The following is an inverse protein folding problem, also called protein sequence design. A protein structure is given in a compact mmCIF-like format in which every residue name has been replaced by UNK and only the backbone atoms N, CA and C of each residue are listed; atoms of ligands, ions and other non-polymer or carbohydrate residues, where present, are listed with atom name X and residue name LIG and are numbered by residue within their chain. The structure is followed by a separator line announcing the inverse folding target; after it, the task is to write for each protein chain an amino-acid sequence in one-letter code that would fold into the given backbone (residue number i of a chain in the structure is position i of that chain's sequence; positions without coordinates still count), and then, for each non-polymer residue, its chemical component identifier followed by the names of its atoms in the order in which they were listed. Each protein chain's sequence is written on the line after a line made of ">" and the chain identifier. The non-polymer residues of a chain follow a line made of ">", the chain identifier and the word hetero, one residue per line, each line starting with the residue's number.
data_IF_495115971905
#
_entry.id   IF_495115971905
#
_cell.length_a   1.000
_cell.length_b   1.000
_cell.length_c   1.000
_cell.angle_alpha   90.00
_cell.angle_beta   90.00
_cell.angle_gamma   90.00
#
_symmetry.space_group_name_H-M   'P 1'
#
loop_
_entity.id
_entity.type
_entity.pdbx_description
1 polymer ?
#
# COMPACT_ATOMS: atom_id res chain seq x y z
N UNK A 1 -2.10 18.43 12.71
CA UNK A 1 -0.79 18.55 12.09
C UNK A 1 0.46 18.58 12.61
N UNK A 2 0.44 18.45 14.37
CA UNK A 2 1.63 18.50 15.27
C UNK A 2 2.19 17.27 15.30
N UNK A 3 1.04 15.96 15.21
CA UNK A 3 1.82 14.40 15.01
C UNK A 3 2.61 14.13 13.70
N UNK A 4 2.53 15.25 12.61
CA UNK A 4 3.23 14.58 11.29
C UNK A 4 5.19 15.48 11.53
N UNK A 5 5.12 16.08 12.62
CA UNK A 5 6.57 16.42 13.04
C UNK A 5 7.49 15.76 13.66
N UNK A 6 7.00 14.58 13.82
CA UNK A 6 7.85 13.42 14.77
C UNK A 6 7.59 12.44 13.96
N UNK A 7 7.58 12.54 12.37
CA UNK A 7 7.89 11.56 11.84
C UNK A 7 9.05 11.42 10.69
N UNK A 8 10.05 10.86 11.28
CA UNK A 8 11.83 10.82 10.96
C UNK A 8 11.73 11.47 9.11
N UNK A 9 12.87 11.93 8.92
CA UNK A 9 13.29 12.94 7.99
C UNK A 9 13.23 11.09 6.36
N UNK A 10 13.66 10.11 7.30
CA UNK A 10 14.02 8.63 6.05
C UNK A 10 12.24 8.26 5.44
N UNK A 11 11.27 8.82 6.81
CA UNK A 11 10.13 8.46 5.63
C UNK A 11 9.74 9.35 4.69
N UNK A 12 9.92 10.51 4.69
CA UNK A 12 10.04 11.18 3.97
C UNK A 12 10.76 11.43 2.60
N UNK A 13 12.05 10.73 2.91
CA UNK A 13 12.60 10.60 1.64
C UNK A 13 12.10 9.29 0.71
N UNK A 14 11.78 8.60 1.80
CA UNK A 14 11.12 7.20 1.20
C UNK A 14 9.64 7.32 0.08
N UNK A 15 8.67 8.36 0.74
CA UNK A 15 7.61 8.95 0.60
C UNK A 15 7.74 9.84 -1.02
N UNK A 16 9.05 10.66 -0.85
CA UNK A 16 9.44 11.17 -2.18
C UNK A 16 9.46 10.21 -3.31
N UNK A 17 10.54 8.86 -2.66
CA UNK A 17 10.40 8.06 -3.98
C UNK A 17 9.87 7.33 -4.57
N UNK A 18 8.66 6.95 -3.24
CA UNK A 18 7.27 6.20 -4.02
C UNK A 18 6.71 7.25 -4.72
N UNK A 19 6.40 8.56 -4.34
CA UNK A 19 5.63 9.49 -5.05
C UNK A 19 6.68 9.48 -6.78
N UNK A 20 7.52 9.32 -6.76
CA UNK A 20 8.11 9.31 -8.27
C UNK A 20 8.23 7.98 -8.81
N UNK A 21 8.00 6.79 -8.15
CA UNK A 21 8.14 5.80 -8.56
C UNK A 21 6.48 5.39 -9.20
N UNK A 22 5.48 5.98 -8.27
CA UNK A 22 4.29 5.72 -8.51
C UNK A 22 3.59 6.33 -9.65
N UNK A 23 4.08 7.81 -9.72
CA UNK A 23 4.11 8.60 -11.16
C UNK A 23 4.31 8.25 -12.09
N UNK A 24 5.29 7.21 -12.52
CA UNK A 24 6.04 6.50 -13.39
C UNK A 24 5.66 5.29 -13.41
N UNK A 25 4.49 4.59 -12.80
CA UNK A 25 4.14 3.02 -12.73
C UNK A 25 3.46 2.92 -14.05
N UNK A 26 3.30 3.22 -15.40
CA UNK A 26 2.18 3.23 -16.03
C UNK A 26 2.16 1.86 -16.70
N UNK A 27 2.77 0.87 -16.44
CA UNK A 27 2.82 -0.72 -16.58
C UNK A 27 1.44 -1.03 -16.10
N UNK A 28 1.48 -0.93 -14.97
CA UNK A 28 0.12 -1.57 -13.83
C UNK A 28 -1.11 -0.98 -14.87
N UNK A 29 -1.20 0.17 -15.09
CA UNK A 29 -2.44 0.92 -15.71
C UNK A 29 -2.85 0.52 -17.00
N UNK A 30 -1.68 0.28 -18.03
CA UNK A 30 -1.66 0.51 -19.36
C UNK A 30 -1.08 -1.02 -19.96
N UNK A 31 -0.80 -1.76 -18.95
CA UNK A 31 -0.46 -3.00 -19.77
C UNK A 31 -1.37 -4.03 -20.65
N UNK A 32 -2.64 -3.90 -19.96
CA UNK A 32 -3.74 -4.77 -20.77
C UNK A 32 -3.93 -3.90 -22.31
N UNK A 33 -3.82 -2.79 -22.45
CA UNK A 33 -4.27 -2.14 -23.48
C UNK A 33 -2.84 -1.87 -24.46
N UNK A 34 -1.93 -2.31 -24.26
CA UNK A 34 -0.28 -2.63 -24.11
C UNK A 34 -0.22 -3.79 -25.36
N UNK A 35 -0.79 -4.95 -24.59
CA UNK A 35 -1.53 -6.68 -25.34
C UNK A 35 -2.22 -6.77 -25.98
N UNK A 36 -2.96 -5.67 -26.22
CA UNK A 36 -4.21 -5.27 -27.28
C UNK A 36 -4.41 -4.75 -28.40
N UNK A 37 -3.46 -3.67 -28.42
CA UNK A 37 -3.82 -1.94 -28.96
C UNK A 37 -2.36 -2.20 -29.63
N UNK A 38 -1.51 -2.14 -29.01
CA UNK A 38 -0.41 -1.93 -29.71
C UNK A 38 0.49 -3.40 -30.10
N UNK A 39 0.27 -4.33 -29.49
CA UNK A 39 0.54 -5.90 -29.91
C UNK A 39 0.09 -6.55 -30.60
N UNK A 40 -1.33 -6.47 -30.93
CA UNK A 40 -2.64 -7.15 -31.45
C UNK A 40 -2.73 -8.26 -30.89
N UNK A 41 -2.64 -8.80 -29.74
CA UNK A 41 -2.95 -10.03 -29.03
C UNK A 41 -4.67 -9.79 -28.79
N UNK A 42 -5.28 -10.97 -28.69
CA UNK A 42 -6.63 -11.62 -28.49
C UNK A 42 -6.90 -11.19 -27.29
N UNK A 43 -7.96 -10.42 -26.66
CA UNK A 43 -8.49 -10.22 -25.26
C UNK A 43 -8.09 -11.42 -24.35
N UNK A 44 -8.40 -12.20 -24.64
CA UNK A 44 -8.40 -13.04 -23.34
C UNK A 44 -6.65 -13.90 -23.71
N UNK A 45 -5.86 -13.69 -24.74
CA UNK A 45 -4.78 -14.40 -24.57
C UNK A 45 -3.79 -13.12 -24.18
N UNK A 46 -4.30 -11.32 -23.91
CA UNK A 46 -3.58 -10.54 -23.00
C UNK A 46 -3.90 -11.16 -21.91
N UNK A 47 -5.03 -11.31 -21.40
CA UNK A 47 -6.06 -11.60 -20.11
C UNK A 47 -4.38 -12.66 -19.85
N UNK A 48 -4.88 -13.94 -19.95
CA UNK A 48 -3.40 -14.81 -19.86
C UNK A 48 -2.71 -14.60 -19.35
N UNK A 49 -1.96 -13.67 -20.34
CA UNK A 49 -0.27 -12.90 -20.00
C UNK A 49 -0.22 -12.07 -18.83
N UNK A 50 -1.59 -11.43 -18.81
CA UNK A 50 -1.49 -10.35 -17.37
C UNK A 50 -1.93 -11.19 -16.25
N UNK A 51 -2.35 -12.20 -16.13
CA UNK A 51 -2.96 -13.36 -15.05
C UNK A 51 -1.91 -13.87 -14.62
N UNK A 52 -1.17 -14.18 -15.16
CA UNK A 52 0.37 -14.93 -14.65
C UNK A 52 1.43 -14.28 -14.84
N UNK A 53 1.45 -12.95 -15.05
CA UNK A 53 2.10 -11.80 -14.45
C UNK A 53 1.54 -11.53 -13.40
N UNK A 54 0.22 -11.52 -13.12
CA UNK A 54 -0.13 -11.26 -11.60
C UNK A 54 -0.01 -12.19 -11.00
N UNK A 55 0.36 -13.62 -10.84
CA UNK A 55 0.96 -14.79 -10.10
C UNK A 55 2.76 -14.07 -10.19
N UNK A 56 3.56 -13.98 -10.77
CA UNK A 56 4.70 -13.13 -10.28
C UNK A 56 4.40 -11.83 -9.31
N UNK A 57 3.76 -11.09 -9.74
CA UNK A 57 3.73 -9.99 -8.52
C UNK A 57 3.54 -10.81 -6.87
N UNK A 58 2.42 -11.93 -7.10
CA UNK A 58 2.14 -12.33 -6.11
C UNK A 58 2.70 -12.89 -5.13
N UNK A 59 3.81 -13.79 -5.71
CA UNK A 59 4.62 -14.66 -5.46
C UNK A 59 5.79 -13.51 -4.85
N UNK A 60 6.07 -12.24 -5.78
CA UNK A 60 7.17 -11.77 -4.99
C UNK A 60 6.50 -11.13 -3.96
N UNK A 61 5.76 -10.62 -4.04
CA UNK A 61 5.28 -10.19 -2.55
C UNK A 61 5.19 -10.71 -1.02
N UNK A 62 5.12 -12.13 -1.65
CA UNK A 62 4.64 -12.94 0.03
C UNK A 62 6.40 -13.19 -0.08
N UNK A 63 7.88 -13.35 -0.97
CA UNK A 63 8.98 -13.99 -1.25
C UNK A 63 9.85 -12.76 -0.26
N UNK A 64 9.42 -11.55 -0.88
CA UNK A 64 10.13 -10.57 -0.95
C UNK A 64 10.74 -9.97 0.55
N UNK A 65 9.86 -10.11 2.10
CA UNK A 65 9.81 -10.42 3.18
C UNK A 65 11.22 -10.98 3.51
N UNK A 66 11.06 -12.19 3.03
CA UNK A 66 12.25 -13.45 3.43
C UNK A 66 13.36 -13.17 2.56
N UNK A 67 13.16 -12.57 1.73
CA UNK A 67 14.84 -12.03 1.02
C UNK A 67 14.87 -10.99 2.05
N UNK A 68 14.06 -9.71 2.33
CA UNK A 68 14.70 -8.58 3.27
C UNK A 68 15.21 -9.41 4.47
N UNK A 69 14.47 -10.47 4.83
CA UNK A 69 15.39 -11.16 6.47
C UNK A 69 16.45 -11.58 6.04
N UNK A 70 16.69 -12.43 5.33
CA UNK A 70 18.13 -12.77 4.91
C UNK A 70 19.10 -11.84 4.15
N UNK A 71 18.85 -11.26 3.36
CA UNK A 71 19.88 -10.14 2.88
C UNK A 71 19.83 -8.70 2.98
N UNK A 72 19.00 -8.28 3.81
CA UNK A 72 18.46 -7.27 4.49
C UNK A 72 17.67 -6.03 3.40
N UNK A 73 17.02 -5.66 3.75
CA UNK A 73 15.56 -5.16 3.22
C UNK A 73 15.70 -3.66 2.08
N UNK A 74 17.74 -3.05 2.39
CA UNK A 74 17.77 -2.30 1.12
C UNK A 74 18.27 -2.97 0.31
N UNK A 75 19.32 -3.81 0.74
CA UNK A 75 19.49 -5.06 -0.67
C UNK A 75 18.61 -5.30 -1.06
N UNK A 76 18.04 -5.96 -0.82
CA UNK A 76 16.59 -7.10 -1.48
C UNK A 76 15.73 -6.32 -2.39
N UNK A 77 15.43 -4.50 -1.74
CA UNK A 77 14.91 -3.44 -2.46
C UNK A 77 15.97 -3.26 -3.67
N UNK A 78 17.13 -2.73 -3.89
CA UNK A 78 18.17 -2.16 -4.48
C UNK A 78 17.79 -3.20 -6.04
N UNK A 79 18.36 -4.72 -5.73
CA UNK A 79 18.40 -5.83 -6.19
C UNK A 79 17.48 -5.69 -7.12
N UNK A 80 16.07 -6.20 -6.43
CA UNK A 80 15.06 -6.15 -6.90
C UNK A 80 14.19 -5.12 -8.40
N UNK A 81 14.66 -4.10 -7.60
CA UNK A 81 14.28 -2.90 -8.58
C UNK A 81 14.99 -2.71 -9.78
N UNK A 82 16.46 -3.22 -9.92
CA UNK A 82 17.31 -3.33 -10.51
C UNK A 82 16.64 -4.24 -11.59
N UNK A 83 16.58 -5.53 -10.97
CA UNK A 83 15.56 -6.42 -11.88
C UNK A 83 14.71 -5.98 -12.65
N UNK A 84 13.52 -5.76 -11.84
CA UNK A 84 12.12 -4.79 -12.13
C UNK A 84 12.32 -4.10 -13.77
N UNK A 85 13.33 -3.07 -12.98
CA UNK A 85 13.20 -1.78 -14.25
C UNK A 85 13.80 -2.31 -15.37
N UNK A 86 14.85 -3.16 -15.35
CA UNK A 86 15.16 -3.65 -16.33
C UNK A 86 14.84 -4.66 -17.42
N UNK A 87 13.62 -5.31 -16.50
CA UNK A 87 13.08 -6.23 -17.25
C UNK A 87 11.86 -5.53 -17.92
N UNK A 88 11.36 -3.75 -17.52
CA UNK A 88 10.40 -3.41 -18.40
C UNK A 88 11.06 -2.63 -19.45
N UNK A 89 12.33 -2.07 -19.23
CA UNK A 89 12.78 -1.83 -20.26
C UNK A 89 13.17 -2.89 -21.58
N UNK A 90 13.25 -3.88 -21.25
CA UNK A 90 13.44 -4.86 -22.29
C UNK A 90 12.08 -5.53 -22.90
N UNK A 91 11.18 -5.66 -22.12
CA UNK A 91 9.51 -6.37 -22.32
C UNK A 91 9.20 -6.05 -23.66
N UNK A 92 9.21 -4.62 -24.35
CA UNK A 92 8.86 -4.17 -25.62
C UNK A 92 9.74 -5.03 -26.54
N UNK A 93 11.04 -4.99 -26.74
CA UNK A 93 11.53 -5.68 -27.56
C UNK A 93 11.81 -7.43 -27.54
N UNK A 94 10.48 -7.81 -26.90
CA UNK A 94 10.76 -9.35 -26.54
C UNK A 94 9.88 -9.62 -27.75
N UNK A 95 9.54 -10.81 -28.37
CA UNK A 95 8.51 -11.44 -29.07
C UNK A 95 7.61 -11.85 -27.91
N UNK A 96 5.83 -12.03 -28.63
CA UNK A 96 5.12 -12.30 -27.82
C UNK A 96 5.16 -13.56 -27.18
N UNK A 97 5.81 -14.81 -27.74
CA UNK A 97 5.63 -15.55 -27.16
C UNK A 97 6.90 -15.89 -25.64
N UNK A 98 7.93 -14.91 -25.48
CA UNK A 98 8.45 -14.77 -24.22
C UNK A 98 8.12 -13.53 -23.32
N UNK A 99 6.77 -13.44 -23.52
CA UNK A 99 6.15 -12.30 -22.97
C UNK A 99 5.52 -13.29 -21.24
N UNK A 100 4.69 -14.35 -22.18
CA UNK A 100 4.30 -15.65 -20.99
C UNK A 100 5.91 -15.64 -19.77
N UNK A 101 6.91 -15.63 -19.85
CA UNK A 101 7.69 -15.88 -19.27
C UNK A 101 8.51 -14.67 -18.55
N UNK A 102 8.87 -13.44 -19.21
CA UNK A 102 9.22 -12.34 -19.02
C UNK A 102 8.46 -11.55 -17.86
N UNK A 103 7.49 -10.75 -18.49
CA UNK A 103 6.12 -10.66 -17.61
C UNK A 103 6.09 -10.76 -16.13
N UNK A 104 6.01 -12.19 -16.21
CA UNK A 104 5.81 -12.40 -14.40
C UNK A 104 7.20 -12.40 -13.54
N UNK A 105 8.30 -12.56 -14.45
CA UNK A 105 9.86 -12.14 -13.52
C UNK A 105 10.04 -11.02 -13.24
N UNK A 106 9.86 -9.79 -14.45
CA UNK A 106 9.09 -8.92 -14.45
C UNK A 106 8.76 -8.20 -12.90
N UNK A 107 7.31 -8.58 -13.23
CA UNK A 107 6.35 -8.35 -11.87
C UNK A 107 6.66 -9.24 -11.09
N UNK A 108 7.36 -10.25 -10.48
CA UNK A 108 7.57 -10.90 -9.48
C UNK A 108 8.67 -9.94 -8.94
N UNK A 109 9.30 -9.06 -9.39
CA UNK A 109 10.61 -8.28 -8.59
C UNK A 109 10.02 -7.08 -8.67
N UNK A 110 8.64 -6.59 -9.11
CA UNK A 110 7.63 -5.63 -8.91
C UNK A 110 7.28 -6.28 -7.19
N UNK A 111 6.66 -7.05 -7.36
CA UNK A 111 6.58 -7.85 -5.84
C UNK A 111 7.70 -7.10 -4.87
N UNK A 112 8.66 -7.98 -5.11
CA UNK A 112 9.66 -7.69 -4.43
C UNK A 112 9.88 -6.49 -3.50
N UNK A 113 9.70 -5.46 -4.68
CA UNK A 113 10.09 -4.15 -4.44
C UNK A 113 9.11 -3.78 -3.00
N UNK A 114 7.76 -4.06 -3.38
CA UNK A 114 6.71 -3.78 -3.00
C UNK A 114 6.71 -4.18 -1.31
N UNK A 115 7.10 -5.25 -1.01
CA UNK A 115 6.92 -6.05 -0.34
C UNK A 115 8.50 -5.33 0.40
N UNK A 116 9.72 -5.26 0.25
CA UNK A 116 10.99 -4.30 0.75
C UNK A 116 10.37 -3.23 1.26
N UNK A 117 10.09 -2.14 0.46
CA UNK A 117 9.28 -0.87 0.77
C UNK A 117 8.96 -1.22 2.23
N UNK A 118 7.76 -2.01 2.31
CA UNK A 118 6.92 -1.77 3.42
C UNK A 118 7.47 -2.31 4.64
N UNK A 119 8.61 -3.20 4.08
CA UNK A 119 9.89 -3.89 5.32
C UNK A 119 10.30 -2.77 5.83
N UNK A 120 10.88 -1.95 4.87
CA UNK A 120 11.96 -1.07 5.64
C UNK A 120 10.83 0.32 6.13
N UNK A 121 10.00 0.66 6.06
CA UNK A 121 9.14 1.85 6.61
C UNK A 121 8.57 1.51 8.21
N UNK A 122 8.41 -0.14 8.13
CA UNK A 122 8.08 -0.64 9.34
C UNK A 122 9.23 -0.84 10.51
N UNK A 123 10.36 -0.81 9.72
CA UNK A 123 11.59 -0.70 10.47
C UNK A 123 12.21 0.94 10.54
N UNK A 124 12.17 1.74 9.64
CA UNK A 124 12.56 3.08 10.33
C UNK A 124 11.69 3.56 11.10
N UNK A 125 10.24 3.30 11.35
CA UNK A 125 9.65 4.08 12.04
C UNK A 125 9.58 4.28 13.51
N UNK A 126 9.68 4.44 14.31
CA UNK A 126 9.49 4.66 15.80
C UNK A 126 8.26 3.93 15.91
N UNK A 127 7.92 2.78 17.44
CA UNK A 127 6.81 2.22 17.38
C UNK A 127 5.60 3.30 17.92
N UNK A 128 5.90 4.49 18.33
CA UNK A 128 4.68 5.53 18.13
C UNK A 128 4.29 6.26 17.16
N UNK A 129 4.63 6.11 16.23
CA UNK A 129 4.81 6.87 14.76
C UNK A 129 4.33 6.13 13.24
N UNK A 130 4.20 5.23 13.95
CA UNK A 130 4.36 4.10 12.59
C UNK A 130 2.96 4.46 11.76
N UNK A 131 1.82 4.27 12.34
CA UNK A 131 0.64 4.82 11.31
C UNK A 131 0.87 5.74 10.71
N UNK A 132 1.31 7.12 11.50
CA UNK A 132 1.91 8.63 10.74
C UNK A 132 2.92 7.76 9.33
N UNK A 133 3.67 6.97 9.66
CA UNK A 133 4.46 6.93 8.76
C UNK A 133 3.78 6.05 7.33
N UNK A 134 3.08 4.88 7.61
CA UNK A 134 2.30 4.15 6.83
C UNK A 134 1.46 5.19 5.83
N UNK A 135 0.84 6.00 6.70
CA UNK A 135 -0.35 7.08 6.08
C UNK A 135 0.68 8.24 5.04
N UNK A 136 1.77 8.24 5.78
CA UNK A 136 2.55 9.32 4.58
C UNK A 136 2.86 8.94 3.51
N UNK A 137 2.87 7.10 3.47
CA UNK A 137 3.62 6.69 2.28
C UNK A 137 1.98 6.74 1.23
N UNK A 138 1.43 6.06 1.79
CA UNK A 138 0.34 6.17 1.35
C UNK A 138 -0.29 7.19 -0.14
N UNK A 139 -0.16 8.33 0.96
CA UNK A 139 -0.79 9.85 0.21
C UNK A 139 0.47 9.53 -0.80
N UNK A 140 1.26 9.71 -0.83
CA UNK A 140 2.24 9.95 -1.87
C UNK A 140 2.43 9.04 -2.85
N UNK A 141 2.15 7.58 -2.90
CA UNK A 141 1.75 6.40 -3.76
C UNK A 141 1.25 6.79 -4.47
N UNK A 142 -0.38 7.40 -3.54
CA UNK A 142 -1.68 7.76 -4.17
C UNK A 142 -1.38 8.66 -4.73
N UNK A 143 -0.72 10.14 -4.43
CA UNK A 143 -0.39 11.21 -5.40
C UNK A 143 -0.04 11.18 -6.55
N UNK A 144 1.14 10.20 -6.83
CA UNK A 144 2.05 9.43 -7.89
C UNK A 144 1.34 9.28 -8.89
N UNK A 145 0.03 8.48 -8.05
CA UNK A 145 -0.38 7.58 -9.49
C UNK A 145 -1.43 7.87 -9.80
N UNK A 146 -2.09 9.30 -9.28
CA UNK A 146 -3.02 10.13 -9.92
C UNK A 146 -2.64 11.07 -10.67
N UNK A 147 -1.18 11.27 -10.67
CA UNK A 147 -0.86 12.41 -11.50
C UNK A 147 0.06 11.47 -13.11
N UNK A 148 0.54 10.04 -12.59
CA UNK A 148 0.91 9.37 -13.97
C UNK A 148 -0.07 8.58 -14.51
N UNK A 149 -1.32 8.26 -14.05
CA UNK A 149 -2.25 7.67 -15.46
C UNK A 149 -2.44 8.94 -16.30
N UNK A 150 -2.67 10.13 -16.14
CA UNK A 150 -2.58 11.14 -17.24
C UNK A 150 -1.66 11.12 -17.73
N UNK A 151 -0.40 11.11 -17.30
CA UNK A 151 0.86 11.38 -18.00
C UNK A 151 1.17 10.18 -18.55
N UNK A 152 0.64 8.73 -18.41
CA UNK A 152 1.06 7.60 -19.28
C UNK A 152 -0.38 7.58 -20.48
N UNK A 153 -1.38 8.12 -20.28
CA UNK A 153 -2.12 8.18 -21.48
C UNK A 153 -1.82 9.40 -22.35
N UNK A 154 -1.02 10.34 -21.74
CA UNK A 154 -0.57 11.21 -22.77
C UNK A 154 0.59 10.90 -23.80
N UNK A 155 1.81 9.68 -23.19
CA UNK A 155 2.47 9.30 -23.70
C UNK A 155 2.02 8.34 -24.25
N UNK A 156 1.26 7.39 -24.37
CA UNK A 156 0.77 6.34 -24.92
C UNK A 156 -0.16 6.92 -26.27
N UNK A 157 -0.39 8.02 -26.41
CA UNK A 157 -1.31 8.57 -27.29
C UNK A 157 -0.42 9.28 -28.54
N UNK A 158 0.18 10.26 -28.17
CA UNK A 158 1.21 11.14 -28.51
C UNK A 158 2.40 10.13 -29.18
N UNK A 159 3.07 9.53 -28.74
CA UNK A 159 3.77 8.27 -28.90
C UNK A 159 3.79 7.01 -29.03
N UNK A 160 3.79 6.52 -27.84
CA UNK A 160 3.86 4.48 -27.79
C UNK A 160 3.86 4.40 -26.70
N UNK A 161 3.01 2.90 -26.56
CA UNK A 161 3.08 2.30 -25.46
C UNK A 161 4.61 1.61 -24.90
N UNK A 162 5.05 1.46 -26.61
CA UNK A 162 6.46 1.45 -25.82
C UNK A 162 7.22 2.21 -25.01
N UNK A 163 7.08 3.82 -25.37
CA UNK A 163 7.38 4.50 -24.38
C UNK A 163 7.33 4.28 -22.80
N UNK A 164 5.80 3.79 -22.95
CA UNK A 164 5.39 3.55 -21.15
C UNK A 164 6.04 2.65 -20.69
N UNK A 165 6.30 1.81 -21.12
CA UNK A 165 7.18 0.68 -20.24
C UNK A 165 8.71 0.84 -20.07
N UNK A 166 9.44 1.99 -21.34
CA UNK A 166 10.66 2.29 -21.37
C UNK A 166 10.93 3.15 -19.89
N UNK A 167 9.71 3.98 -20.14
CA UNK A 167 9.43 4.91 -18.83
C UNK A 167 10.03 4.61 -17.77
N UNK A 168 8.73 3.64 -17.45
CA UNK A 168 8.31 2.72 -16.22
C UNK A 168 9.46 2.04 -15.58
N UNK A 169 10.33 1.27 -16.58
CA UNK A 169 11.85 0.57 -16.43
C UNK A 169 12.88 1.83 -15.56
N UNK A 170 13.03 3.02 -16.78
CA UNK A 170 14.00 3.69 -16.27
C UNK A 170 13.69 4.68 -15.06
N UNK A 171 12.38 4.80 -14.72
CA UNK A 171 11.86 5.56 -13.50
C UNK A 171 12.15 4.79 -12.25
N UNK A 172 11.83 3.16 -12.44
CA UNK A 172 12.25 2.14 -11.31
C UNK A 172 13.91 1.96 -11.45
N UNK A 173 14.50 2.12 -12.20
CA UNK A 173 15.76 2.05 -12.40
C UNK A 173 16.81 3.67 -11.19
N UNK A 174 16.02 4.44 -11.95
CA UNK A 174 16.39 6.08 -11.17
C UNK A 174 15.81 5.69 -9.11
N UNK A 175 14.70 5.25 -9.05
CA UNK A 175 14.44 5.13 -8.16
C UNK A 175 15.50 4.37 -7.03
N UNK A 176 15.48 3.17 -7.44
CA UNK A 176 17.03 2.27 -7.10
C UNK A 176 17.88 3.20 -6.99
N UNK A 177 18.67 4.17 -7.85
CA UNK A 177 19.49 4.74 -7.42
C UNK A 177 19.05 5.75 -6.77
N UNK A 178 18.01 6.57 -6.50
CA UNK A 178 17.56 7.41 -5.51
C UNK A 178 17.78 6.81 -4.04
N UNK A 179 17.16 5.18 -3.92
CA UNK A 179 16.78 4.85 -2.80
C UNK A 179 18.87 4.31 -2.16
N UNK A 180 19.02 3.98 -2.90
CA UNK A 180 21.10 3.64 -2.73
C UNK A 180 21.83 4.88 -2.35
N UNK A 181 21.40 5.88 -3.01
CA UNK A 181 21.87 7.56 -2.32
C UNK A 181 21.21 7.77 -1.01
N UNK A 182 20.05 8.02 -0.93
CA UNK A 182 19.29 8.14 -0.04
C UNK A 182 19.19 7.17 1.32
N UNK A 183 18.98 6.01 1.42
CA UNK A 183 18.49 5.00 2.55
C UNK A 183 20.11 4.71 3.21
N UNK A 184 20.31 4.58 4.86
CA UNK A 184 21.17 4.55 5.54
C UNK A 184 21.57 3.14 4.97
N UNK A 185 22.99 2.55 5.32
CA UNK A 185 23.53 1.66 5.74
C UNK A 185 22.79 0.64 5.83
N UNK A 186 22.60 -0.68 5.66
CA UNK A 186 22.30 -2.30 6.29
C UNK A 186 22.48 -2.20 7.70
N UNK A 187 21.62 -2.11 8.73
CA UNK A 187 21.42 -2.40 9.72
C UNK A 187 21.12 -4.39 9.79
N UNK A 188 22.17 -4.56 10.68
CA UNK A 188 22.14 -6.48 10.54
C UNK A 188 20.76 -7.03 10.91
N UNK A 189 20.13 -7.57 10.08
CA UNK A 189 18.93 -8.11 10.30
C UNK A 189 18.60 -8.71 12.22
N UNK A 190 18.06 -8.26 12.34
CA UNK A 190 17.29 -8.84 13.78
C UNK A 190 16.41 -9.83 13.87
N UNK A 191 17.19 -11.21 14.38
CA UNK A 191 17.02 -12.35 14.12
C UNK A 191 15.20 -12.84 15.34
N UNK A 192 14.47 -12.41 14.68
CA UNK A 192 13.57 -12.54 15.43
C UNK A 192 13.34 -14.52 16.25
N UNK A 193 13.36 -14.96 17.27
CA UNK A 193 13.22 -16.25 17.55
C UNK A 193 12.44 -17.03 16.60
N UNK A 194 11.95 -17.87 16.50
CA UNK A 194 10.94 -18.89 15.54
C UNK A 194 9.68 -18.80 16.38
N UNK A 195 8.67 -18.27 15.84
CA UNK A 195 7.52 -18.24 17.07
C UNK A 195 6.62 -19.83 17.14
N UNK A 196 6.36 -19.63 18.15
CA UNK A 196 5.55 -20.96 18.44
C UNK A 196 5.21 -21.42 17.56
N UNK A 197 4.95 -22.91 17.12
CA UNK A 197 3.52 -23.56 16.24
C UNK A 197 2.41 -22.87 17.07
N UNK A 198 1.60 -22.13 15.83
CA UNK A 198 0.40 -21.74 16.63
C UNK A 198 -0.68 -22.63 16.14
N UNK A 199 -1.60 -22.45 16.70
CA UNK A 199 -3.29 -23.24 15.97
C UNK A 199 -3.51 -22.56 14.47
N UNK A 200 -3.77 -23.93 13.69
CA UNK A 200 -4.24 -23.70 12.25
C UNK A 200 -5.04 -22.75 12.38
N UNK A 201 -4.71 -21.72 11.03
CA UNK A 201 -6.32 -20.55 10.66
C UNK A 201 -7.15 -21.47 10.24
N UNK A 202 -7.20 -22.46 9.80
CA UNK A 202 -8.41 -22.55 9.47
C UNK A 202 -9.65 -22.80 10.78
N UNK A 203 -9.39 -23.15 11.78
CA UNK A 203 -9.73 -23.51 12.96
C UNK A 203 -10.73 -21.97 13.22
N UNK A 204 -9.54 -20.81 13.61
CA UNK A 204 -10.21 -19.80 14.13
C UNK A 204 -10.76 -19.34 13.06
N UNK A 205 -10.76 -19.14 11.40
CA UNK A 205 -11.66 -18.95 10.64
C UNK A 205 -13.47 -19.49 10.84
N UNK A 206 -13.09 -20.84 10.87
CA UNK A 206 -14.53 -21.25 11.24
C UNK A 206 -15.13 -20.82 12.49
N UNK A 207 -14.91 -20.83 13.37
CA UNK A 207 -15.07 -19.84 14.82
C UNK A 207 -16.01 -18.43 14.73
N UNK A 208 -15.63 -18.14 13.00
CA UNK A 208 -15.27 -16.24 12.79
C UNK A 208 -16.68 -16.26 11.35
N UNK A 209 -17.58 -16.77 11.36
CA UNK A 209 -18.08 -16.65 10.03
C UNK A 209 -18.08 -15.42 9.14
N UNK A 210 -18.44 -14.57 10.30
CA UNK A 210 -18.86 -12.87 9.62
C UNK A 210 -17.31 -12.67 8.70
N UNK A 211 -16.20 -12.91 9.42
CA UNK A 211 -14.34 -13.25 8.74
C UNK A 211 -14.71 -13.48 7.53
N UNK A 212 -14.91 -14.74 7.35
CA UNK A 212 -15.34 -16.01 6.45
C UNK A 212 -15.86 -15.00 5.20
N UNK A 213 -17.54 -14.63 5.75
CA UNK A 213 -17.90 -14.43 4.40
C UNK A 213 -17.26 -13.24 4.07
N UNK A 214 -16.86 -12.09 4.71
CA UNK A 214 -16.21 -10.77 4.27
C UNK A 214 -14.82 -11.42 3.43
N UNK A 215 -14.03 -12.38 3.62
CA UNK A 215 -13.20 -12.78 2.67
C UNK A 215 -13.89 -13.41 1.52
N UNK A 216 -14.45 -14.15 1.58
CA UNK A 216 -14.97 -14.30 0.29
C UNK A 216 -15.73 -13.57 -0.40
N UNK A 217 -16.36 -12.71 -0.03
CA UNK A 217 -16.44 -11.51 -0.56
C UNK A 217 -15.57 -10.44 -1.30
N UNK A 218 -14.88 -10.16 -0.85
CA UNK A 218 -13.83 -9.49 -1.13
C UNK A 218 -12.92 -10.04 -2.19
N UNK A 219 -12.68 -11.53 -1.98
CA UNK A 219 -11.97 -12.49 -3.30
C UNK A 219 -12.58 -12.01 -4.66
N UNK A 220 -14.21 -12.25 -4.94
CA UNK A 220 -14.79 -11.81 -5.84
C UNK A 220 -15.23 -10.17 -6.16
N UNK A 221 -15.03 -9.70 -5.19
CA UNK A 221 -15.37 -8.27 -5.54
C UNK A 221 -13.61 -7.65 -6.13
N UNK A 222 -12.99 -7.88 -5.65
CA UNK A 222 -11.25 -7.96 -6.09
C UNK A 222 -11.05 -8.43 -7.83
N UNK A 223 -11.90 -9.66 -7.84
CA UNK A 223 -12.26 -9.59 -8.99
C UNK A 223 -12.46 -8.82 -10.38
N UNK A 224 -14.40 -8.24 -9.92
CA UNK A 224 -14.92 -7.34 -10.25
C UNK A 224 -14.69 -6.08 -10.37
N UNK A 225 -13.67 -5.61 -9.52
CA UNK A 225 -12.85 -4.27 -9.26
C UNK A 225 -11.25 -3.91 -10.48
N UNK A 226 -10.82 -5.67 -10.41
CA UNK A 226 -9.46 -5.53 -11.54
C UNK A 226 -9.95 -5.29 -12.82
N UNK A 227 -11.31 -5.25 -12.88
CA UNK A 227 -12.01 -5.27 -14.03
C UNK A 227 -11.50 -3.68 -15.09
N UNK A 228 -11.44 -2.79 -14.04
CA UNK A 228 -11.04 -1.53 -14.66
C UNK A 228 -9.65 -1.06 -15.31
N UNK A 229 -8.95 -2.29 -14.86
CA UNK A 229 -7.70 -2.35 -15.73
C UNK A 229 -6.71 -3.27 -16.17
N UNK A 230 -8.31 -4.09 -16.98
CA UNK A 230 -8.43 -5.02 -17.57
C UNK A 230 -9.23 -4.66 -18.98
N UNK A 231 -10.29 -4.52 -18.73
CA UNK A 231 -11.16 -5.49 -19.70
C UNK A 231 -12.20 -3.81 -20.05
N UNK A 232 -12.07 -2.91 -18.97
CA UNK A 232 -12.90 -1.71 -19.48
C UNK A 232 -11.28 -0.33 -20.25
N UNK A 233 -10.53 -0.83 -20.17
CA UNK A 233 -9.71 0.25 -20.85
C UNK A 233 -10.00 -0.45 -22.45
N UNK A 234 -10.45 -1.66 -22.63
CA UNK A 234 -10.59 -2.06 -24.08
C UNK A 234 -12.03 -1.76 -24.21
N UNK A 235 -12.91 -1.98 -23.61
CA UNK A 235 -14.25 -2.02 -23.79
C UNK A 235 -14.89 -0.66 -24.04
N UNK A 236 -13.61 0.35 -23.56
CA UNK A 236 -13.75 1.85 -24.13
C UNK A 236 -13.47 2.05 -25.28
N UNK A 237 -12.12 1.60 -25.68
CA UNK A 237 -11.96 1.62 -26.89
C UNK A 237 -12.55 0.87 -28.11
N UNK A 238 -13.11 -0.08 -28.06
CA UNK A 238 -14.18 -0.64 -28.88
C UNK A 238 -15.47 0.23 -28.88
N UNK A 239 -15.89 1.50 -28.48
CA UNK A 239 -16.48 2.40 -28.24
C UNK A 239 -16.35 3.53 -28.63
N UNK A 240 -15.13 3.91 -29.44
CA UNK A 240 -14.65 5.49 -29.57
C UNK A 240 -13.76 6.11 -28.77
N UNK A 241 -13.71 5.77 -27.31
CA UNK A 241 -13.21 6.52 -26.57
C UNK A 241 -11.59 6.08 -26.65
N UNK A 242 -10.89 7.32 -26.66
CA UNK A 242 -9.43 7.52 -26.41
C UNK A 242 -8.18 6.53 -25.12
N UNK A 243 -7.75 6.00 -25.53
CA UNK A 243 -6.72 6.38 -24.15
C UNK A 243 -6.42 7.31 -23.01
N UNK A 244 -6.71 8.35 -23.53
CA UNK A 244 -6.60 9.74 -23.18
C UNK A 244 -7.86 9.56 -22.33
N UNK A 245 -8.64 9.78 -22.47
CA UNK A 245 -10.11 9.42 -21.57
C UNK A 245 -10.05 8.70 -20.94
N UNK A 246 -9.68 7.18 -20.76
CA UNK A 246 -9.63 6.16 -20.28
C UNK A 246 -8.70 6.82 -18.24
N UNK A 247 -6.78 7.19 -19.31
CA UNK A 247 -5.82 8.14 -18.25
C UNK A 247 -6.95 8.89 -17.02
N UNK A 248 -7.63 9.77 -17.91
CA UNK A 248 -8.15 11.02 -16.93
C UNK A 248 -9.68 10.03 -16.05
N UNK A 249 -9.95 9.28 -16.25
CA UNK A 249 -10.98 8.37 -15.27
C UNK A 249 -10.18 8.08 -14.34
N UNK A 250 -8.95 7.15 -14.43
CA UNK A 250 -7.84 6.34 -13.74
C UNK A 250 -7.57 7.96 -12.52
N UNK A 251 -7.32 9.38 -12.95
CA UNK A 251 -6.71 10.47 -12.34
C UNK A 251 -8.27 10.76 -11.58
N UNK A 252 -9.36 10.92 -12.33
CA UNK A 252 -10.25 11.26 -11.27
C UNK A 252 -10.24 9.99 -9.97
N UNK A 253 -10.33 8.83 -10.35
CA UNK A 253 -10.33 7.96 -9.00
C UNK A 253 -9.09 8.27 -7.89
N UNK A 254 -7.81 8.36 -8.44
CA UNK A 254 -6.70 8.42 -7.66
C UNK A 254 -7.07 10.04 -6.43
N UNK A 255 -7.65 10.85 -7.96
CA UNK A 255 -7.88 12.45 -7.03
C UNK A 255 -9.11 12.35 -5.97
N UNK A 256 -10.49 11.59 -6.19
CA UNK A 256 -11.26 11.32 -5.11
C UNK A 256 -10.78 10.94 -3.41
N UNK A 257 -9.86 9.67 -4.19
CA UNK A 257 -9.74 8.51 -2.86
C UNK A 257 -8.87 10.17 -2.05
N UNK A 258 -7.60 10.89 -2.78
CA UNK A 258 -7.37 11.59 -2.00
C UNK A 258 -7.70 12.53 -1.20
N UNK A 259 -8.47 13.33 -1.92
CA UNK A 259 -9.24 14.36 -1.23
C UNK A 259 -10.36 13.47 -0.05
N UNK A 260 -11.52 12.33 -0.41
CA UNK A 260 -12.06 12.19 0.46
C UNK A 260 -11.98 10.62 1.35
N UNK A 261 -10.55 9.86 1.32
CA UNK A 261 -10.51 8.75 2.20
C UNK A 261 -10.20 9.31 3.34
N UNK A 262 -9.59 10.24 3.81
CA UNK A 262 -9.72 10.79 5.12
C UNK A 262 -10.47 11.35 5.42
N UNK A 263 -11.68 12.21 5.24
CA UNK A 263 -12.61 12.85 5.80
C UNK A 263 -13.81 11.09 6.03
N UNK A 264 -13.78 10.41 4.73
CA UNK A 264 -14.65 9.59 4.91
C UNK A 264 -14.41 8.27 6.14
N UNK A 265 -12.86 8.08 6.39
CA UNK A 265 -12.62 7.39 7.59
C UNK A 265 -12.91 8.05 8.98
N UNK A 266 -12.80 9.06 8.99
CA UNK A 266 -13.52 9.70 10.23
C UNK A 266 -15.07 9.78 10.41
N UNK A 267 -15.88 10.13 9.22
CA UNK A 267 -17.21 10.11 9.44
C UNK A 267 -17.66 9.05 9.74
N UNK A 268 -17.47 7.93 8.82
CA UNK A 268 -17.92 6.37 9.23
C UNK A 268 -17.16 5.48 10.87
N UNK A 269 -16.13 6.04 11.42
CA UNK A 269 -15.55 5.39 12.32
C UNK A 269 -16.38 5.35 13.67
N UNK A 270 -17.53 5.94 13.60
CA UNK A 270 -19.03 4.98 14.11
C UNK A 270 -20.03 4.40 13.69
N UNK A 271 -20.02 4.21 12.45
CA UNK A 271 -20.81 2.91 11.55
C UNK A 271 -20.11 1.77 12.30
N UNK A 272 -21.31 1.07 11.67
CA UNK A 272 -21.11 -0.99 11.92
C UNK A 272 -19.98 -1.17 10.56
N UNK A 273 -18.61 -2.06 11.01
CA UNK A 273 -17.76 -1.66 9.59
C UNK A 273 -18.54 -2.87 8.66
N UNK A 274 -19.16 -3.55 9.03
CA UNK A 274 -19.76 -4.78 8.20
C UNK A 274 -20.65 -3.96 6.95
N UNK A 275 -21.35 -3.27 7.18
CA UNK A 275 -22.54 -2.59 6.72
C UNK A 275 -21.67 -1.63 5.92
N UNK A 276 -20.60 -0.69 6.43
CA UNK A 276 -20.06 0.47 5.47
C UNK A 276 -19.58 -1.09 4.17
N UNK A 277 -18.84 -1.77 4.30
CA UNK A 277 -17.66 -2.40 3.51
C UNK A 277 -19.27 -3.32 2.07
N UNK A 278 -19.97 -3.63 2.85
CA UNK A 278 -21.25 -4.02 1.63
C UNK A 278 -22.07 -3.02 0.50
N UNK A 279 -22.15 -2.13 1.74
CA UNK A 279 -22.67 -0.84 1.01
C UNK A 279 -21.06 -0.44 -0.16
N UNK A 280 -20.14 -0.40 0.31
CA UNK A 280 -19.00 0.01 -0.69
C UNK A 280 -19.19 -1.30 -2.05
N UNK A 281 -19.54 -2.64 -1.75
CA UNK A 281 -19.41 -3.36 -2.73
C UNK A 281 -20.75 -3.08 -3.04
N UNK A 282 -21.73 -2.65 -3.20
CA UNK A 282 -22.60 -2.15 -3.97
C UNK A 282 -22.50 -1.29 -4.49
N UNK A 283 -21.82 0.06 -4.14
CA UNK A 283 -21.20 0.79 -5.34
C UNK A 283 -20.72 0.49 -6.30
N UNK A 284 -19.54 -0.66 -6.13
CA UNK A 284 -18.92 -1.51 -7.42
C UNK A 284 -19.76 -1.55 -8.21
N UNK A 285 -20.67 -2.76 -7.89
CA UNK A 285 -21.62 -3.53 -8.88
C UNK A 285 -22.58 -2.27 -9.16
N UNK A 286 -23.06 -1.39 -8.72
CA UNK A 286 -23.91 -0.61 -9.38
C UNK A 286 -22.73 0.15 -10.49
N UNK A 287 -21.78 0.85 -10.27
CA UNK A 287 -20.90 1.40 -10.83
C UNK A 287 -20.19 0.52 -12.60
N UNK A 288 -20.64 -0.46 -12.16
CA UNK A 288 -20.12 -1.79 -13.16
C UNK A 288 -21.37 -1.64 -14.16
N UNK A 289 -22.07 -1.84 -12.78
CA UNK A 289 -23.88 -1.86 -13.57
C UNK A 289 -24.16 -0.65 -14.83
N UNK A 290 -23.83 0.49 -14.55
CA UNK A 290 -24.38 1.50 -15.38
C UNK A 290 -23.50 1.13 -16.73
N UNK A 291 -22.46 0.41 -17.33
CA UNK A 291 -21.75 0.25 -18.05
C UNK A 291 -22.65 -0.66 -19.19
N UNK A 292 -23.79 -1.16 -18.53
CA UNK A 292 -25.00 -1.93 -19.17
C UNK A 292 -25.64 -0.86 -19.95
N UNK A 293 -26.05 0.23 -19.39
CA UNK A 293 -26.60 1.75 -20.23
C UNK A 293 -25.79 1.98 -21.66
N UNK A 294 -24.48 1.74 -21.44
CA UNK A 294 -24.13 1.94 -22.72
C UNK A 294 -22.49 2.49 -22.19
N UNK A 295 -21.59 2.62 -23.60
CA UNK A 295 -19.89 3.22 -23.41
C UNK A 295 -20.62 4.75 -24.14
N UNK A 296 -20.66 5.40 -23.22
CA UNK A 296 -20.34 7.21 -23.52
C UNK A 296 -19.72 7.74 -22.25
N UNK A 297 -18.97 9.03 -22.17
CA UNK A 297 -18.13 9.49 -21.57
C UNK A 297 -18.72 9.47 -19.85
N UNK A 298 -19.94 10.43 -20.15
CA UNK A 298 -20.74 10.43 -18.94
C UNK A 298 -20.95 9.06 -17.90
N UNK A 299 -21.49 8.05 -18.64
CA UNK A 299 -21.33 6.70 -17.94
C UNK A 299 -20.29 6.48 -17.31
N UNK A 300 -19.32 6.47 -17.95
CA UNK A 300 -18.08 6.28 -17.58
C UNK A 300 -16.98 6.64 -16.43
N UNK A 301 -17.58 8.14 -16.69
CA UNK A 301 -17.45 9.18 -15.27
C UNK A 301 -18.09 8.42 -14.07
N UNK A 302 -19.38 8.04 -14.10
CA UNK A 302 -20.28 7.81 -13.19
C UNK A 302 -20.14 6.33 -12.68
N UNK A 303 -19.69 5.17 -13.89
CA UNK A 303 -19.30 3.91 -13.08
C UNK A 303 -17.47 4.50 -12.58
N UNK A 304 -16.87 5.26 -12.72
CA UNK A 304 -15.67 5.65 -11.85
C UNK A 304 -15.85 6.27 -10.92
N UNK A 305 -16.89 7.24 -10.45
CA UNK A 305 -17.40 7.69 -9.42
C UNK A 305 -17.71 6.49 -8.58
N UNK A 306 -18.74 5.89 -8.81
CA UNK A 306 -19.03 4.61 -8.28
C UNK A 306 -18.47 4.00 -7.78
N UNK A 307 -17.39 3.31 -8.38
CA UNK A 307 -16.35 2.51 -8.43
C UNK A 307 -15.17 3.54 -6.78
N UNK A 308 -14.81 4.26 -6.91
CA UNK A 308 -13.72 4.90 -6.34
C UNK A 308 -14.83 5.66 -4.84
N UNK A 309 -15.99 5.46 -4.87
CA UNK A 309 -16.73 5.52 -3.79
C UNK A 309 -16.51 4.22 -2.75
N UNK A 310 -17.06 3.53 -3.84
CA UNK A 310 -17.44 1.88 -3.17
C UNK A 310 -15.76 1.64 -2.98
N UNK A 311 -14.50 1.85 -3.28
CA UNK A 311 -13.57 1.46 -2.72
C UNK A 311 -12.74 2.11 -1.33
N UNK A 312 -12.96 3.27 -1.11
CA UNK A 312 -13.36 3.88 -0.11
C UNK A 312 -14.31 3.68 0.74
N UNK A 313 -15.49 2.80 1.02
CA UNK A 313 -16.10 2.69 1.87
C UNK A 313 -15.66 0.75 2.07
N UNK A 314 -15.10 0.32 0.97
CA UNK A 314 -14.73 -0.81 1.78
C UNK A 314 -13.26 -1.77 1.83
N UNK A 315 -11.76 -0.53 1.17
CA UNK A 315 -10.91 -1.69 1.52
C UNK A 315 -10.27 -1.44 3.30
N UNK A 316 -10.53 -0.07 3.42
CA UNK A 316 -9.90 0.64 4.89
C UNK A 316 -10.67 -0.33 5.61
N UNK A 317 -12.53 -0.03 5.73
CA UNK A 317 -12.55 -0.57 6.90
C UNK A 317 -12.74 -2.23 7.14
N UNK A 318 -12.64 -2.81 5.96
CA UNK A 318 -12.50 -4.52 5.85
C UNK A 318 -11.09 -4.61 6.83
N UNK A 319 -9.85 -4.05 6.00
CA UNK A 319 -8.56 -3.88 7.06
C UNK A 319 -9.01 -3.64 8.50
N UNK A 320 -9.68 -3.31 8.79
CA UNK A 320 -9.51 -3.14 10.11
C UNK A 320 -10.56 -3.44 10.70
N UNK A 321 -11.33 -4.17 10.12
CA UNK A 321 -12.62 -5.30 10.94
C UNK A 321 -12.13 -6.08 11.03
N UNK A 322 -10.79 -7.08 10.10
CA UNK A 322 -10.35 -8.02 10.10
C UNK A 322 -9.62 -7.87 11.06
N UNK A 323 -8.50 -7.06 11.35
CA UNK A 323 -7.73 -6.54 12.11
C UNK A 323 -7.69 -6.79 13.77
N UNK A 324 -9.42 -6.51 13.77
CA UNK A 324 -10.38 -6.23 15.42
C UNK A 324 -10.78 -7.73 15.49
N UNK A 325 -11.33 -8.52 14.81
CA UNK A 325 -11.63 -9.69 15.12
C UNK A 325 -10.30 -11.26 15.14
N UNK A 326 -8.86 -10.81 14.09
CA UNK A 326 -8.00 -11.38 14.72
C UNK A 326 -7.51 -11.41 16.12
N UNK A 327 -7.44 -12.86 16.90
CA UNK A 327 -7.06 -13.03 18.03
C UNK A 327 -5.42 -12.86 18.17
N UNK A 328 -5.10 -11.92 19.23
CA UNK A 328 -3.81 -11.54 19.85
C UNK A 328 -2.33 -12.26 19.30
N UNK A 329 -2.63 -13.64 19.43
CA UNK A 329 -1.73 -14.78 18.56
C UNK A 329 -1.48 -14.88 17.27
N UNK A 330 -2.65 -14.43 16.10
CA UNK A 330 -3.16 -14.92 15.17
C UNK A 330 -2.73 -13.44 14.06
N UNK A 331 -2.79 -12.24 14.78
CA UNK A 331 -3.30 -10.99 14.08
C UNK A 331 -2.39 -10.69 12.58
N UNK A 332 -1.09 -11.12 12.50
CA UNK A 332 -0.22 -10.81 11.17
C UNK A 332 -0.91 -12.55 10.27
N UNK A 333 -1.19 -13.41 10.85
CA UNK A 333 -2.02 -14.29 9.50
C UNK A 333 -3.07 -14.12 9.06
N UNK A 334 -4.08 -13.24 9.98
CA UNK A 334 -5.47 -12.71 9.43
C UNK A 334 -5.31 -11.81 8.64
N UNK A 335 -4.28 -10.96 8.79
CA UNK A 335 -3.59 -9.77 8.26
C UNK A 335 -3.09 -10.53 6.39
N UNK A 336 -1.77 -11.19 6.65
CA UNK A 336 -1.90 -12.13 5.51
C UNK A 336 -2.72 -12.62 4.74
N UNK A 337 -3.53 -13.35 5.16
CA UNK A 337 -4.93 -14.13 4.50
C UNK A 337 -5.61 -12.77 3.57
N UNK A 338 -6.05 -11.59 4.68
CA UNK A 338 -7.26 -10.50 4.08
C UNK A 338 -5.65 -9.89 3.02
N UNK A 339 -4.83 -9.78 2.65
CA UNK A 339 -3.69 -8.96 1.87
C UNK A 339 -3.81 -10.37 0.74
N UNK A 340 -3.55 -11.09 0.90
CA UNK A 340 -3.63 -12.03 -0.07
C UNK A 340 -5.02 -12.13 -1.17
N UNK A 341 -5.91 -12.50 -0.32
CA UNK A 341 -7.58 -12.53 -0.78
C UNK A 341 -7.40 -10.98 -1.27
N UNK A 342 -7.35 -9.92 -0.99
CA UNK A 342 -7.25 -8.25 -1.55
C UNK A 342 -6.51 -8.13 -2.88
N UNK A 343 -5.52 -9.30 -3.17
CA UNK A 343 -5.18 -9.01 -4.48
C UNK A 343 -5.18 -10.39 -5.44
N UNK A 344 -5.83 -11.26 -4.78
CA UNK A 344 -6.34 -12.49 -5.69
C UNK A 344 -6.69 -11.91 -7.20
N UNK A 345 -7.51 -11.34 -7.03
CA UNK A 345 -8.49 -10.49 -8.28
C UNK A 345 -7.13 -10.10 -9.97
N UNK A 346 -5.98 -9.71 -8.98
CA UNK A 346 -4.72 -9.62 -9.84
C UNK A 346 -4.42 -11.00 -10.91
N UNK A 347 -4.96 -11.69 -10.78
CA UNK A 347 -4.51 -13.22 -11.42
C UNK A 347 -5.53 -13.38 -11.95
N UNK A 348 -6.56 -13.38 -11.08
CA UNK A 348 -8.08 -13.93 -12.32
C UNK A 348 -8.61 -13.02 -13.01
N UNK A 349 -8.70 -11.48 -12.89
CA UNK A 349 -9.76 -10.87 -13.13
C UNK A 349 -8.83 -10.69 -14.45
N UNK A 350 -7.83 -10.32 -14.76
CA UNK A 350 -7.64 -10.45 -16.60
C UNK A 350 -8.24 -11.70 -17.22
N UNK A 351 -7.88 -13.18 -17.19
CA UNK A 351 -8.05 -14.04 -17.90
C UNK A 351 -9.72 -14.03 -17.88
N UNK A 352 -10.30 -13.90 -16.63
CA UNK A 352 -11.98 -14.48 -16.76
C UNK A 352 -12.75 -13.35 -17.21
N UNK A 353 -12.09 -11.74 -17.27
CA UNK A 353 -12.44 -11.79 -18.01
C UNK A 353 -12.36 -10.86 -19.56
N UNK A 354 -11.28 -11.07 -20.05
CA UNK A 354 -11.10 -11.48 -21.36
C UNK A 354 -12.21 -12.39 -21.94
N UNK A 355 -11.58 -13.55 -21.48
CA UNK A 355 -12.24 -14.80 -22.19
C UNK A 355 -13.56 -14.45 -22.34
N UNK A 356 -14.33 -13.79 -21.00
CA UNK A 356 -16.03 -13.87 -21.08
C UNK A 356 -16.10 -12.29 -21.75
N UNK A 357 -15.02 -11.13 -22.22
CA UNK A 357 -15.37 -10.42 -22.88
C UNK A 357 -15.56 -10.77 -24.66
N UNK A 358 -14.21 -11.86 -25.08
CA UNK A 358 -14.38 -12.30 -26.31
C UNK A 358 -15.59 -12.97 -26.74
N UNK A 359 -16.22 -14.15 -25.79
CA UNK A 359 -17.40 -15.14 -26.29
C UNK A 359 -18.71 -14.34 -25.92
N UNK A 360 -18.76 -13.77 -25.20
CA UNK A 360 -19.81 -12.79 -24.41
C UNK A 360 -19.98 -11.78 -23.85
N UNK A 361 -19.55 -10.41 -24.55
CA UNK A 361 -19.25 -9.12 -24.30
C UNK A 361 -20.51 -8.54 -23.36
N UNK A 362 -21.61 -8.74 -23.62
CA UNK A 362 -23.05 -8.72 -23.24
C UNK A 362 -22.99 -9.00 -21.90
N UNK A 363 -23.04 -10.44 -21.27
CA UNK A 363 -22.73 -10.15 -19.61
C UNK A 363 -21.55 -10.05 -19.07
N UNK A 364 -20.61 -9.28 -19.44
CA UNK A 364 -19.37 -9.20 -18.14
C UNK A 364 -19.63 -8.17 -17.60
N UNK A 365 -20.83 -6.78 -18.12
CA UNK A 365 -20.85 -5.74 -17.04
C UNK A 365 -22.27 -6.34 -15.96
N UNK A 366 -23.36 -6.93 -16.47
CA UNK A 366 -23.96 -7.21 -15.73
C UNK A 366 -23.58 -8.99 -14.63
N UNK A 367 -23.02 -9.48 -14.98
CA UNK A 367 -21.99 -10.41 -14.17
C UNK A 367 -21.63 -9.65 -13.21
N UNK A 368 -20.61 -8.96 -13.74
CA UNK A 368 -19.85 -8.09 -12.70
C UNK A 368 -20.28 -7.41 -11.76
N UNK A 369 -21.45 -7.08 -12.14
CA UNK A 369 -23.08 -5.87 -11.50
C UNK A 369 -23.87 -7.44 -10.35
N UNK A 370 -23.83 -8.22 -10.67
CA UNK A 370 -24.76 -9.24 -9.93
C UNK A 370 -23.50 -9.53 -8.93
N UNK A 371 -22.46 -9.91 -9.33
CA UNK A 371 -21.48 -10.56 -8.29
C UNK A 371 -21.08 -9.91 -7.12
N UNK A 372 -20.66 -8.28 -7.62
CA UNK A 372 -20.40 -7.27 -6.51
C UNK A 372 -21.61 -7.55 -5.32
N UNK A 373 -22.71 -6.77 -6.36
CA UNK A 373 -24.30 -6.64 -5.25
C UNK A 373 -24.84 -7.82 -4.49
N UNK A 374 -24.01 -9.05 -5.03
CA UNK A 374 -24.02 -10.37 -4.05
C UNK A 374 -23.24 -10.36 -2.81
N UNK A 375 -21.93 -10.31 -3.44
CA UNK A 375 -20.71 -10.14 -2.31
C UNK A 375 -20.95 -9.05 -1.09
N UNK A 376 -21.76 -7.88 -2.07
CA UNK A 376 -22.11 -6.31 -0.66
C UNK A 376 -23.37 -7.06 -0.03
N UNK A 377 -24.23 -7.88 -0.27
CA UNK A 377 -25.53 -8.18 0.23
C UNK A 377 -25.31 -9.22 1.00
N UNK A 378 -24.46 -10.03 0.93
CA UNK A 378 -23.34 -11.31 1.53
C UNK A 378 -23.04 -10.84 2.78
N UNK A 379 -22.20 -9.39 2.81
CA UNK A 379 -21.37 -8.98 4.29
C UNK A 379 -23.03 -8.31 4.80
N UNK A 380 -23.61 -7.21 3.96
CA UNK A 380 -24.72 -6.70 5.70
C UNK A 380 -25.61 -7.59 6.01
N UNK A 381 -25.67 -8.86 5.39
CA UNK A 381 -26.79 -9.98 5.83
C UNK A 381 -25.29 -10.73 7.19
N UNK A 382 -24.22 -11.05 7.14
CA UNK A 382 -23.49 -11.42 8.06
C UNK A 382 -23.22 -10.45 8.91
N UNK A 383 -23.17 -9.28 8.71
CA UNK A 383 -23.07 -8.04 9.99
C UNK A 383 -24.46 -7.90 10.59
N UNK A 384 -25.50 -8.17 9.88
CA UNK A 384 -26.92 -7.75 10.66
C UNK A 384 -26.88 -9.47 11.57
N UNK A 385 -26.88 -10.54 11.10
CA UNK A 385 -26.88 -11.78 11.63
C UNK A 385 -25.62 -11.74 12.73
N UNK A 386 -24.58 -11.29 12.76
CA UNK A 386 -23.24 -11.41 13.98
C UNK A 386 -23.83 -10.13 15.09
N UNK A 387 -24.82 -9.29 15.07
CA UNK A 387 -25.07 -8.25 15.83
C UNK A 387 -26.58 -9.01 16.80
N UNK A 388 -27.25 -9.80 15.64
CA UNK A 388 -28.64 -10.39 16.61
C UNK A 388 -27.76 -11.79 17.30
N UNK A 389 -27.18 -12.39 16.71
CA UNK A 389 -26.32 -12.87 18.06
C UNK A 389 -25.52 -12.96 19.24
N UNK A 390 -25.33 -11.52 19.39
CA UNK A 390 -25.02 -11.00 20.55
C UNK A 390 -23.19 -11.38 20.54
N UNK A 391 -22.48 -10.59 19.22
CA UNK A 391 -21.69 -10.36 18.80
C UNK A 391 -21.46 -9.49 19.16
N UNK A 392 -19.98 -9.34 19.28
CA UNK A 392 -19.46 -7.69 19.90
C UNK A 392 -20.00 -6.48 19.64
N UNK A 393 -20.92 -5.53 19.94
CA UNK A 393 -21.21 -4.20 19.74
C UNK A 393 -19.76 -3.58 19.44
N UNK A 394 -20.28 -2.78 18.37
CA UNK A 394 -18.80 -1.58 18.62
C UNK A 394 -17.73 -1.57 19.30
N UNK A 395 -16.81 -1.97 19.50
CA UNK A 395 -15.98 -1.70 20.71
C UNK A 395 -15.89 -0.21 21.48
N UNK A 396 -16.66 -0.26 22.58
CA UNK A 396 -16.37 0.95 23.41
C UNK A 396 -15.09 1.14 23.16
N UNK A 397 -14.84 2.12 23.06
CA UNK A 397 -13.32 2.90 23.06
C UNK A 397 -12.94 3.06 24.88
N UNK A 398 -11.92 1.95 24.71
CA UNK A 398 -11.41 1.84 25.87
C UNK A 398 -10.67 3.38 26.14
N UNK A 399 -11.17 3.57 26.92
CA UNK A 399 -10.91 4.96 27.70
C UNK A 399 -9.25 4.05 28.30
N UNK A 400 -8.30 4.24 27.33
CA UNK A 400 -6.95 4.53 27.68
C UNK A 400 -7.02 5.25 29.20
N UNK A 401 -7.35 4.31 30.36
CA UNK A 401 -6.57 5.04 31.85
C UNK A 401 -5.24 5.10 31.49
N UNK A 402 -5.01 6.24 31.60
CA UNK A 402 -3.72 6.84 31.77
C UNK A 402 -3.21 6.31 32.95
N UNK A 403 -2.57 5.32 33.11
CA UNK A 403 -2.34 4.81 34.62
C UNK A 403 -1.59 5.91 35.12
N UNK A 404 -2.07 6.51 36.22
CA UNK A 404 -1.36 7.38 37.02
C UNK A 404 -0.14 7.32 37.67
N UNK A 405 1.15 7.67 37.07
CA UNK A 405 2.45 7.49 37.75
C UNK A 405 2.18 6.70 38.81
N UNK A 406 2.89 5.79 38.94
CA UNK A 406 2.91 4.34 40.65
C UNK A 406 3.42 5.38 41.26
N UNK A 407 3.31 5.50 42.54
CA UNK A 407 3.97 6.32 43.41
C UNK A 407 5.18 5.96 43.65
N UNK A 408 6.40 6.53 43.20
CA UNK A 408 7.83 5.85 43.77
C UNK A 408 7.95 5.18 44.78
N UNK A 409 9.22 4.26 44.85
CA UNK A 409 9.34 3.77 46.46
C UNK A 409 9.29 4.45 47.26
N UNK A 410 8.42 4.28 48.52
CA UNK A 410 8.26 5.18 49.60
C UNK A 410 10.23 5.23 50.25
N UNK A 411 10.65 6.02 50.37
CA UNK A 411 11.79 5.80 51.14
C UNK A 411 11.63 5.77 52.79
N UNK A 412 12.47 4.65 53.13
CA UNK A 412 13.00 4.06 54.93
C UNK A 412 12.06 5.53 55.75
N UNK A 413 11.39 5.69 56.66
CA UNK A 413 11.16 6.64 57.14
C UNK A 413 12.55 6.42 58.60
N UNK A 414 13.06 7.78 58.52
CA UNK A 414 14.39 7.72 59.89
C UNK A 414 15.10 9.31 58.98
N UNK A 415 14.65 10.13 58.82
CA UNK A 415 15.96 11.14 59.48
C UNK A 415 15.10 12.57 59.13
N UNK A 416 14.27 13.31 60.38
CA UNK A 416 13.88 14.46 60.72
C UNK A 416 15.08 15.34 61.27
N UNK A 417 15.42 16.20 59.94
CA UNK A 417 16.38 17.05 60.09
C UNK A 417 15.59 18.21 59.45
N UNK A 418 15.66 19.36 59.87
CA UNK A 418 14.59 20.46 60.63
C UNK A 418 15.92 21.12 59.05
N UNK A 419 15.27 22.28 57.87
CA UNK A 419 15.78 23.20 57.71
C UNK A 419 15.07 24.00 57.09
N UNK A 420 14.46 25.02 57.98
CA UNK A 420 13.91 26.21 57.12
C UNK A 420 14.79 26.90 56.08
N UNK A 421 13.94 27.08 55.14
CA UNK A 421 14.33 27.68 53.75
C UNK A 421 13.62 28.75 53.88
N UNK A 422 13.70 30.58 54.14
CA UNK A 422 13.22 31.73 54.01
C UNK A 422 13.20 32.16 52.44
N UNK A 423 12.35 32.35 51.72
CA UNK A 423 12.10 32.69 50.40
C UNK A 423 11.75 34.33 50.75
N UNK A 424 12.24 34.69 50.12
CA UNK A 424 12.54 36.17 49.76
C UNK A 424 12.57 36.47 48.46
N UNK A 425 11.46 37.48 47.78
CA UNK A 425 10.87 38.15 46.62
C UNK A 425 12.93 38.86 45.56
N UNK A 426 13.69 38.81 44.98
CA UNK A 426 13.72 39.77 44.54
C UNK A 426 14.05 40.14 43.10
N UNK A 427 13.41 41.42 42.86
CA UNK A 427 13.31 42.44 42.10
C UNK A 427 14.71 42.67 41.02
N UNK A 428 14.49 42.37 39.74
CA UNK A 428 14.81 43.76 38.74
C UNK A 428 16.23 43.80 38.95
N UNK A 429 17.25 43.97 38.25
CA UNK A 429 18.26 45.10 37.70
C UNK A 429 19.73 44.99 36.89
N UNK A 430 20.07 44.94 36.03
CA UNK A 430 21.08 45.71 35.78
C UNK A 430 22.60 44.78 35.50
N UNK A 431 22.76 44.36 34.05
CA UNK A 431 24.13 45.13 33.17
C UNK A 431 25.06 45.06 33.66
N UNK A 432 26.31 44.60 32.93
CA UNK A 432 27.68 45.40 32.27
C UNK A 432 28.28 44.12 32.78
N UNK A 433 29.54 43.51 31.61
CA UNK A 433 30.85 43.81 31.38
C UNK A 433 32.00 43.45 31.96
N UNK A 434 32.94 42.76 31.64
CA UNK A 434 34.20 42.58 31.71
C UNK A 434 34.91 41.18 31.75
N UNK A 435 35.86 40.80 30.56
CA UNK A 435 37.16 40.86 30.37
C UNK A 435 38.08 40.46 31.22
N UNK A 436 38.57 39.46 30.06
CA UNK A 436 40.26 39.11 30.41
C UNK A 436 40.46 38.35 31.59
N UNK A 437 41.30 36.76 31.50
CA UNK A 437 42.33 37.22 30.94
C UNK A 437 42.78 35.29 30.58
N UNK A 438 43.79 35.13 29.58
CA UNK A 438 44.77 34.19 29.54
C UNK A 438 45.93 34.31 29.82
N UNK A 439 46.74 33.03 30.49
CA UNK A 439 48.10 32.94 30.35
C UNK A 439 48.22 31.35 30.11
N UNK A 440 48.34 30.73 29.45
CA UNK A 440 50.01 30.49 28.75
C UNK A 440 50.79 29.54 28.93
N UNK A 441 51.83 28.57 28.11
CA UNK A 441 53.10 28.11 28.95
C UNK A 441 52.77 26.67 29.15
N UNK A 442 54.31 25.82 28.64
CA UNK A 442 54.42 25.52 28.05
C UNK A 442 54.79 24.12 28.20
N UNK A 443 55.08 23.10 26.92
CA UNK A 443 56.50 22.73 26.48
C UNK A 443 56.60 20.67 26.72
N UNK A 444 57.01 20.60 25.56
CA UNK A 444 58.06 19.57 25.65
C UNK A 444 57.85 18.18 26.20
N UNK A 445 57.62 17.25 24.65
CA UNK A 445 58.83 16.60 23.87
C UNK A 445 58.44 15.65 23.16
N UNK A 446 58.88 15.28 21.65
CA UNK A 446 58.87 13.91 21.45
C UNK A 446 60.34 13.48 21.53
N UNK A 447 60.56 12.36 20.52
CA UNK A 447 60.42 11.54 20.42
C UNK A 447 60.96 9.93 20.91
N UNK A 448 61.29 9.00 20.21
CA UNK A 448 61.61 8.40 18.71
C UNK A 448 60.88 6.78 18.60
N UNK A 449 60.90 7.09 16.97
CA UNK A 449 61.25 5.77 16.56
C UNK A 449 62.18 4.49 16.60
N UNK A 450 61.45 3.08 16.23
CA UNK A 450 62.18 2.22 15.45
C UNK A 450 61.16 1.26 14.95
N UNK A 451 61.11 1.00 13.67
CA UNK A 451 61.77 0.39 12.54
C UNK A 451 61.96 -1.65 12.96
N UNK A 452 61.95 -1.71 12.30
CA UNK A 452 61.65 -3.75 11.51
C UNK A 452 60.80 -4.41 11.51
N UNK A 453 60.23 -4.96 10.96
CA UNK A 453 60.22 -5.86 9.54
C UNK A 453 59.85 -7.17 9.86
N UNK A 454 59.25 -7.46 8.72
CA UNK A 454 59.33 -8.80 7.58
C UNK A 454 57.69 -8.91 7.07
#
# INVERSE_FOLDING_TARGET
>A
LGSLRDVPKTVWQLAFGIFFNSAVAFTFIYLFAYLTDERGLAVAQAGVISGIGGVGLVAGNFTGGWFGDRFGHRHTLLAASVLAGAGLVALPALPDTLLYAALPLAQYAQGVVRASNSALIAVSVPDGSRRQGFAVMRVAGNAGFTVGAPLGALVSAEFSYTLIFVADGIGTLLFALYAALVLPGARPPVRRPPSRPAPGVWRELRARPTVLVLLVSIFFADIVYRQMFSTVPVFLGDHGMDTRAYGWLIAINGAVILCLELPAAVVLRRRAPLTIVGLGLVLVGLGYGALTLGASLPVAVVMMLLLTAGEILYKTPATAYVADQAPDHAQGRFQSLYAGVSVSGVILAPPLGGALYETAPGLLWPLSAALALAAGGAVIAAGRLGRAAGGPSLPRLRRVRVAAPRPGPQAPDGLRARREWNVRPSTKGQVARQNQARPALADTAEPPVAERGK
#
